data_IF_906184878652
#
_entry.id   IF_906184878652
#
_cell.length_a   1.000
_cell.length_b   1.000
_cell.length_c   1.000
_cell.angle_alpha   90.00
_cell.angle_beta   90.00
_cell.angle_gamma   90.00
#
_symmetry.space_group_name_H-M   'P 1'
#
loop_
_entity.id
_entity.type
_entity.pdbx_description
1 polymer ?
#
# COMPACT_ATOMS: atom_id res chain seq x y z
N UNK A 1 -44.84 -19.72 52.94
CA UNK A 1 -46.58 -20.24 52.56
C UNK A 1 -45.93 -21.33 51.11
N UNK A 2 -44.66 -22.08 50.57
CA UNK A 2 -45.34 -23.75 51.36
C UNK A 2 -46.15 -24.56 50.42
N UNK A 3 -45.36 -25.41 50.35
CA UNK A 3 -46.28 -27.14 50.00
C UNK A 3 -46.11 -27.26 48.49
N UNK A 4 -46.16 -28.20 48.03
CA UNK A 4 -45.73 -30.00 48.34
C UNK A 4 -45.24 -30.51 47.32
N UNK A 5 -43.97 -31.07 46.80
CA UNK A 5 -43.93 -32.90 47.08
C UNK A 5 -44.71 -33.80 46.48
N UNK A 6 -44.02 -34.57 45.66
CA UNK A 6 -44.84 -36.12 45.40
C UNK A 6 -43.64 -36.84 45.24
N UNK A 7 -42.50 -37.33 45.56
CA UNK A 7 -42.25 -38.54 45.36
C UNK A 7 -43.37 -39.73 45.80
N UNK A 8 -42.92 -41.39 45.05
CA UNK A 8 -42.88 -42.51 45.40
C UNK A 8 -42.80 -43.08 44.12
N UNK A 9 -41.59 -44.46 44.10
CA UNK A 9 -41.28 -45.23 45.25
C UNK A 9 -41.51 -46.64 44.91
N UNK A 10 -40.13 -47.36 44.71
CA UNK A 10 -40.06 -48.95 44.89
C UNK A 10 -40.26 -49.73 43.53
N UNK A 11 -39.74 -50.68 43.61
CA UNK A 11 -38.65 -51.81 44.00
C UNK A 11 -38.39 -52.64 43.33
N UNK A 12 -36.91 -53.59 43.60
CA UNK A 12 -36.68 -55.46 43.17
C UNK A 12 -35.75 -55.31 42.81
N UNK A 13 -34.51 -56.52 43.54
CA UNK A 13 -33.43 -56.10 43.59
C UNK A 13 -32.97 -58.05 43.04
N UNK A 14 -32.01 -58.79 43.55
CA UNK A 14 -30.62 -58.31 43.64
C UNK A 14 -30.04 -60.05 42.34
N UNK A 15 -29.05 -59.88 42.33
CA UNK A 15 -27.98 -60.75 41.84
C UNK A 15 -26.34 -61.04 42.04
N UNK A 16 -26.27 -61.78 43.07
CA UNK A 16 -24.91 -62.57 43.26
C UNK A 16 -23.18 -61.79 42.90
N UNK A 17 -22.59 -61.55 44.07
CA UNK A 17 -21.19 -61.46 44.46
C UNK A 17 -20.35 -62.67 43.93
N UNK A 18 -18.97 -62.77 43.54
CA UNK A 18 -18.18 -63.67 43.86
C UNK A 18 -16.87 -62.77 43.53
N UNK A 19 -15.51 -63.48 44.12
CA UNK A 19 -14.49 -62.59 44.91
C UNK A 19 -13.20 -62.31 44.27
N UNK A 20 -12.81 -61.21 44.98
CA UNK A 20 -11.28 -60.97 45.10
C UNK A 20 -10.36 -61.93 44.90
N UNK A 21 -9.30 -61.75 44.16
CA UNK A 21 -7.97 -62.40 44.24
C UNK A 21 -7.00 -61.05 44.34
N UNK A 22 -5.52 -61.55 44.29
CA UNK A 22 -4.89 -60.55 45.25
C UNK A 22 -3.84 -59.67 44.29
N UNK A 23 -3.79 -58.28 44.40
CA UNK A 23 -2.63 -57.22 43.94
C UNK A 23 -1.40 -58.47 43.34
N UNK A 24 -1.03 -57.44 41.88
CA UNK A 24 0.23 -57.99 41.35
C UNK A 24 0.91 -55.94 40.94
N UNK A 25 1.47 -55.49 41.88
CA UNK A 25 1.71 -53.67 41.47
C UNK A 25 2.84 -54.16 40.37
N UNK A 26 2.58 -53.64 39.40
CA UNK A 26 3.49 -53.28 37.96
C UNK A 26 3.77 -51.51 37.54
N UNK A 27 4.72 -50.87 38.27
CA UNK A 27 4.81 -49.59 37.87
C UNK A 27 4.90 -49.35 36.50
N UNK A 28 4.30 -49.16 35.63
CA UNK A 28 4.37 -48.55 33.92
C UNK A 28 3.18 -48.11 33.54
N UNK A 29 3.20 -46.77 34.30
CA UNK A 29 2.78 -45.06 33.99
C UNK A 29 3.11 -44.10 34.02
N UNK A 30 4.54 -43.82 34.17
CA UNK A 30 5.13 -42.54 34.87
C UNK A 30 6.11 -41.77 33.84
N UNK A 31 6.12 -42.63 32.66
CA UNK A 31 7.43 -42.34 31.74
C UNK A 31 6.51 -41.90 30.53
N UNK A 32 5.17 -41.48 30.57
CA UNK A 32 4.38 -40.57 29.13
C UNK A 32 4.22 -39.38 29.38
N UNK A 33 4.02 -38.85 30.62
CA UNK A 33 4.31 -37.52 30.56
C UNK A 33 4.89 -36.16 30.72
N UNK A 34 5.91 -36.46 30.92
CA UNK A 34 6.88 -35.42 30.66
C UNK A 34 7.72 -35.23 29.90
N UNK A 35 7.63 -35.74 28.44
CA UNK A 35 8.57 -35.43 26.93
C UNK A 35 7.73 -34.30 26.19
N UNK A 36 6.25 -33.77 26.86
CA UNK A 36 5.84 -32.86 25.61
C UNK A 36 5.67 -31.35 25.82
N UNK A 37 7.13 -31.07 26.62
CA UNK A 37 7.62 -29.56 27.21
C UNK A 37 8.36 -28.96 26.40
N UNK A 38 8.91 -29.34 25.52
CA UNK A 38 9.95 -29.02 24.21
C UNK A 38 9.05 -27.82 23.11
N UNK A 39 9.15 -26.74 23.94
CA UNK A 39 9.18 -25.64 23.31
C UNK A 39 7.86 -25.35 21.79
N UNK A 40 6.72 -25.42 22.26
CA UNK A 40 5.51 -24.39 21.07
C UNK A 40 6.27 -23.26 21.21
N UNK A 41 7.31 -23.09 20.53
CA UNK A 41 8.07 -21.81 19.66
C UNK A 41 6.25 -21.02 19.22
N UNK A 42 5.81 -19.95 19.69
CA UNK A 42 4.78 -19.56 19.68
C UNK A 42 4.82 -19.18 18.34
N UNK A 43 3.93 -19.71 17.70
CA UNK A 43 2.94 -18.99 15.91
C UNK A 43 3.20 -17.92 15.71
N UNK A 44 4.10 -18.00 14.75
CA UNK A 44 3.65 -16.33 14.02
C UNK A 44 2.69 -15.81 14.26
N UNK A 45 2.89 -14.50 14.16
CA UNK A 45 1.26 -13.81 13.99
C UNK A 45 1.01 -13.83 12.73
N UNK A 46 0.17 -13.66 12.07
CA UNK A 46 -0.38 -13.08 10.66
C UNK A 46 -0.95 -12.02 10.08
N UNK A 47 -0.58 -11.22 9.46
CA UNK A 47 -1.18 -9.71 9.51
C UNK A 47 -1.03 -9.88 7.82
N UNK A 48 -2.32 -10.10 7.10
CA UNK A 48 -2.94 -9.90 5.32
C UNK A 48 -3.10 -8.51 5.49
N UNK A 49 -2.52 -7.69 5.05
CA UNK A 49 -2.64 -6.43 4.16
C UNK A 49 -3.29 -6.48 2.62
N UNK A 50 -4.65 -6.10 2.60
CA UNK A 50 -5.19 -6.23 1.10
C UNK A 50 -5.54 -4.81 0.71
N UNK A 51 -5.18 -4.86 -0.74
CA UNK A 51 -4.92 -3.52 -1.71
C UNK A 51 -4.78 -4.09 -2.55
N UNK A 52 -5.27 -3.11 -4.04
CA UNK A 52 -5.24 -3.39 -5.16
C UNK A 52 -3.95 -2.19 -6.26
N UNK A 53 -3.92 -2.47 -7.00
CA UNK A 53 -2.85 -1.33 -7.83
C UNK A 53 -3.79 -0.62 -9.04
N UNK A 54 -3.66 -0.01 -7.98
CA UNK A 54 -4.35 1.59 -8.29
C UNK A 54 -4.02 2.95 -8.16
N UNK A 55 -2.81 2.83 -9.11
CA UNK A 55 -2.09 4.13 -9.66
C UNK A 55 -0.81 4.58 -8.40
N UNK A 56 -0.94 3.23 -8.00
CA UNK A 56 0.40 3.04 -7.01
C UNK A 56 0.47 3.40 -5.23
N UNK A 57 -0.44 4.45 -4.51
CA UNK A 57 -0.46 5.26 -3.90
C UNK A 57 -1.09 3.70 -2.65
N UNK A 58 -1.74 2.84 -2.40
CA UNK A 58 -2.34 2.10 -2.04
C UNK A 58 -1.25 1.10 -1.84
N UNK A 59 -0.59 0.57 -2.73
CA UNK A 59 0.72 -0.20 -2.75
C UNK A 59 1.70 0.48 -1.63
N UNK A 60 2.11 1.92 -1.86
CA UNK A 60 3.08 2.40 -1.27
C UNK A 60 2.81 2.62 0.54
N UNK A 61 1.38 2.74 0.80
CA UNK A 61 0.46 2.93 2.25
C UNK A 61 0.83 1.15 2.56
N UNK A 62 0.68 0.52 2.07
CA UNK A 62 0.66 -1.02 2.38
C UNK A 62 2.06 -1.45 2.90
N UNK A 63 3.02 -1.15 1.79
CA UNK A 63 4.52 -1.14 1.97
C UNK A 63 5.06 -0.49 3.60
N UNK A 64 4.59 0.77 3.45
CA UNK A 64 4.67 1.68 4.37
C UNK A 64 4.23 1.42 5.92
N UNK A 65 2.98 0.40 6.08
CA UNK A 65 2.81 -0.63 7.24
C UNK A 65 3.12 -1.40 7.41
N UNK A 66 3.76 -2.52 6.43
CA UNK A 66 4.71 -3.60 6.63
C UNK A 66 6.17 -3.48 7.27
N UNK A 67 6.65 -2.33 6.82
CA UNK A 67 7.84 -1.49 7.29
C UNK A 67 7.87 -1.21 8.63
N UNK A 68 6.98 -0.47 8.98
CA UNK A 68 6.73 -0.13 10.07
C UNK A 68 6.63 -0.99 11.59
N UNK A 69 5.58 -1.91 11.00
CA UNK A 69 5.29 -3.43 11.57
C UNK A 69 6.51 -4.01 12.01
N UNK A 70 7.50 -4.17 11.07
CA UNK A 70 8.65 -5.32 11.23
C UNK A 70 9.39 -4.15 12.36
N UNK A 71 9.44 -2.98 12.02
CA UNK A 71 10.25 -2.24 13.30
C UNK A 71 9.54 -2.00 14.61
N UNK A 72 8.39 -2.64 15.17
CA UNK A 72 8.18 -2.78 16.46
C UNK A 72 8.07 -4.57 16.66
N UNK A 73 8.03 -5.25 15.69
CA UNK A 73 7.73 -6.90 15.44
C UNK A 73 8.83 -7.30 15.07
N UNK A 74 9.80 -8.32 15.46
CA UNK A 74 10.51 -9.27 14.22
C UNK A 74 9.90 -9.74 13.36
N UNK A 75 10.62 -10.18 12.22
CA UNK A 75 10.04 -11.29 11.62
C UNK A 75 10.17 -12.86 11.98
N UNK A 76 10.32 -13.24 13.07
CA UNK A 76 10.33 -14.61 13.71
C UNK A 76 9.37 -14.42 14.84
N UNK A 77 8.71 -13.33 15.13
CA UNK A 77 7.43 -13.17 15.39
C UNK A 77 6.51 -13.22 14.85
N UNK A 78 6.49 -12.15 13.45
CA UNK A 78 5.32 -10.98 12.89
C UNK A 78 5.75 -11.77 11.80
N UNK A 79 4.56 -12.39 10.78
CA UNK A 79 4.50 -12.34 9.22
C UNK A 79 3.36 -11.45 8.48
N UNK A 80 3.68 -10.60 7.82
CA UNK A 80 3.15 -9.29 6.88
C UNK A 80 3.02 -9.90 5.47
N UNK A 81 2.08 -10.39 4.77
CA UNK A 81 2.27 -10.20 3.57
C UNK A 81 1.11 -9.18 2.93
N UNK A 82 1.58 -9.01 1.68
CA UNK A 82 0.61 -7.90 1.04
C UNK A 82 0.09 -8.66 -0.06
N UNK A 83 -1.21 -8.31 -0.64
CA UNK A 83 -1.96 -8.99 -1.26
C UNK A 83 -2.93 -8.51 -2.43
N UNK A 84 -2.52 -8.34 -3.70
CA UNK A 84 -3.68 -7.78 -4.53
C UNK A 84 -4.52 -9.04 -4.96
N UNK A 85 -5.67 -8.36 -3.69
CA UNK A 85 -7.08 -9.08 -3.52
C UNK A 85 -8.06 -9.43 -5.04
N UNK A 86 -7.49 -8.23 -5.79
CA UNK A 86 -8.12 -7.90 -7.19
C UNK A 86 -7.74 -8.65 -8.17
N UNK A 87 -6.29 -8.30 -8.67
CA UNK A 87 -5.52 -9.55 -9.09
C UNK A 87 -5.22 -10.57 -9.61
N UNK A 88 -4.71 -11.15 -7.99
CA UNK A 88 -4.41 -12.30 -7.60
C UNK A 88 -5.18 -13.32 -7.63
N UNK A 89 -6.93 -12.83 -7.04
CA UNK A 89 -7.94 -14.03 -6.10
C UNK A 89 -9.22 -13.88 -7.15
N UNK A 90 -9.03 -12.32 -8.07
CA UNK A 90 -10.97 -12.20 -8.17
C UNK A 90 -10.92 -11.93 -10.03
N UNK A 91 -10.55 -10.58 -10.59
CA UNK A 91 -11.13 -10.67 -11.25
C UNK A 91 -9.80 -9.69 -12.34
N UNK A 92 -8.74 -10.70 -12.88
CA UNK A 92 -7.43 -10.39 -12.97
C UNK A 92 -6.94 -9.36 -14.45
N UNK A 93 -7.85 -9.06 -14.65
CA UNK A 93 -8.25 -7.58 -15.70
C UNK A 93 -8.88 -5.89 -15.64
N UNK A 94 -9.00 -6.16 -14.00
CA UNK A 94 -9.54 -5.08 -13.39
C UNK A 94 -8.52 -3.71 -12.94
N UNK A 95 -7.54 -4.30 -12.41
CA UNK A 95 -6.47 -3.04 -12.59
C UNK A 95 -6.17 -2.66 -14.26
N UNK A 96 -5.97 -3.25 -15.04
CA UNK A 96 -6.17 -2.69 -16.05
C UNK A 96 -7.38 -1.47 -16.75
N UNK A 97 -8.33 -2.20 -16.63
CA UNK A 97 -9.57 -1.43 -16.51
C UNK A 97 -9.40 -0.05 -15.77
N UNK A 98 -9.03 -0.14 -14.15
CA UNK A 98 -9.11 0.89 -13.58
C UNK A 98 -7.81 1.78 -13.61
N UNK A 99 -6.70 1.47 -14.35
CA UNK A 99 -5.99 2.30 -14.54
C UNK A 99 -6.29 2.85 -15.86
N UNK A 100 -7.15 2.21 -16.76
CA UNK A 100 -7.54 2.87 -17.75
C UNK A 100 -8.55 4.20 -17.47
N UNK A 101 -9.24 3.98 -16.52
CA UNK A 101 -10.38 5.46 -15.82
C UNK A 101 -9.72 6.27 -15.13
N UNK A 102 -8.83 5.97 -14.23
CA UNK A 102 -7.98 7.06 -13.83
C UNK A 102 -6.86 7.72 -14.06
N UNK A 103 -6.46 7.29 -15.45
CA UNK A 103 -6.00 8.11 -16.74
C UNK A 103 -6.88 9.26 -17.07
N UNK A 104 -8.21 9.05 -17.00
CA UNK A 104 -9.25 10.12 -17.19
C UNK A 104 -9.73 10.62 -16.57
N UNK A 105 -9.76 12.19 -16.09
CA UNK A 105 -9.76 12.94 -14.76
C UNK A 105 -11.35 13.35 -14.95
N UNK A 106 -12.07 13.35 -16.06
CA UNK A 106 -13.54 13.35 -16.28
C UNK A 106 -14.57 12.38 -16.04
N UNK A 107 -13.58 11.32 -16.90
CA UNK A 107 -14.48 9.65 -16.32
C UNK A 107 -14.21 9.18 -14.90
N UNK A 108 -13.31 9.53 -14.38
CA UNK A 108 -12.98 9.03 -12.72
C UNK A 108 -14.02 10.39 -11.71
N UNK A 109 -13.92 11.46 -11.92
CA UNK A 109 -14.57 12.40 -11.26
C UNK A 109 -16.44 11.66 -11.41
N UNK A 110 -16.96 11.74 -12.24
CA UNK A 110 -18.06 11.12 -12.75
C UNK A 110 -18.47 9.65 -12.13
N UNK A 111 -17.18 9.01 -12.64
CA UNK A 111 -17.39 7.08 -11.75
C UNK A 111 -17.66 7.77 -9.93
N UNK A 112 -16.55 8.45 -9.33
CA UNK A 112 -16.83 8.74 -8.17
C UNK A 112 -17.35 9.27 -7.99
N UNK A 113 -18.21 10.41 -7.85
CA UNK A 113 -19.44 11.09 -7.99
C UNK A 113 -20.89 10.64 -8.21
N UNK A 114 -20.98 10.04 -8.86
CA UNK A 114 -21.85 8.87 -8.85
C UNK A 114 -21.72 7.53 -8.36
N UNK A 115 -21.20 7.12 -7.82
CA UNK A 115 -21.05 5.83 -6.92
C UNK A 115 -20.91 6.29 -5.58
N UNK A 116 -20.69 7.83 -5.33
CA UNK A 116 -20.76 8.54 -3.88
C UNK A 116 -22.16 8.71 -4.02
N UNK A 117 -22.61 9.71 -4.60
CA UNK A 117 -24.28 9.78 -4.25
C UNK A 117 -25.24 8.48 -4.26
N UNK A 118 -24.95 7.43 -5.00
CA UNK A 118 -25.45 6.48 -5.02
C UNK A 118 -25.14 5.74 -3.32
N UNK A 119 -24.24 5.74 -2.70
CA UNK A 119 -23.41 5.22 -1.13
C UNK A 119 -24.58 5.64 -0.41
N UNK A 120 -24.27 7.24 -0.18
CA UNK A 120 -25.29 8.20 0.48
C UNK A 120 -26.75 7.89 0.75
N UNK A 121 -27.53 7.27 -0.53
CA UNK A 121 -28.93 7.07 -0.34
C UNK A 121 -29.04 5.95 0.14
N UNK A 122 -28.37 5.11 0.75
CA UNK A 122 -28.30 3.49 0.99
C UNK A 122 -27.86 3.19 2.56
N UNK A 123 -27.26 4.58 3.25
CA UNK A 123 -26.91 4.65 4.55
C UNK A 123 -27.51 4.02 5.95
N UNK A 124 -28.73 3.18 5.69
CA UNK A 124 -29.41 2.87 6.45
C UNK A 124 -29.60 0.98 6.70
N UNK A 125 -29.18 0.53 5.91
CA UNK A 125 -29.01 -0.91 5.69
C UNK A 125 -27.40 -1.39 5.83
N UNK A 126 -26.46 -1.04 5.51
CA UNK A 126 -24.78 -1.15 5.66
C UNK A 126 -24.87 -2.05 4.65
N UNK A 127 -25.55 -2.02 3.66
CA UNK A 127 -25.52 -2.66 2.26
C UNK A 127 -24.63 -2.05 1.00
N UNK A 128 -24.35 -2.99 0.40
CA UNK A 128 -24.04 -2.31 -0.69
C UNK A 128 -24.76 -2.11 -2.17
N UNK A 129 -25.34 -1.36 -2.79
CA UNK A 129 -25.96 -1.33 -3.51
C UNK A 129 -24.88 -1.27 -5.16
N UNK A 130 -24.21 -2.17 -5.29
CA UNK A 130 -23.57 -1.89 -6.00
C UNK A 130 -25.17 -2.28 -7.48
N UNK A 131 -24.47 -1.46 -8.64
CA UNK A 131 -25.78 -1.39 -9.59
C UNK A 131 -25.99 -3.10 -10.35
N UNK A 132 -26.28 -3.55 -11.40
CA UNK A 132 -26.45 -4.63 -11.70
C UNK A 132 -25.33 -5.15 -12.39
N UNK A 133 -24.30 -4.69 -12.70
CA UNK A 133 -22.69 -5.57 -12.79
C UNK A 133 -22.27 -5.62 -11.85
N UNK A 134 -22.29 -4.99 -10.26
CA UNK A 134 -21.81 -5.42 -9.05
C UNK A 134 -22.19 -6.69 -8.63
N UNK A 135 -23.74 -6.93 -8.49
CA UNK A 135 -24.11 -8.07 -8.31
C UNK A 135 -24.14 -9.24 -8.77
N UNK A 136 -23.77 -9.15 -10.77
CA UNK A 136 -23.19 -10.15 -11.59
C UNK A 136 -21.97 -10.58 -10.87
N UNK A 137 -21.20 -9.97 -10.56
CA UNK A 137 -19.91 -9.78 -10.35
C UNK A 137 -19.22 -10.35 -8.53
N UNK A 138 -20.22 -10.09 -8.14
CA UNK A 138 -20.36 -10.29 -6.73
C UNK A 138 -19.79 -11.63 -6.34
N UNK A 139 -20.61 -12.76 -6.88
CA UNK A 139 -20.47 -13.99 -6.46
C UNK A 139 -18.89 -14.57 -6.74
N UNK A 140 -18.07 -14.42 -8.09
CA UNK A 140 -16.92 -14.43 -8.25
C UNK A 140 -15.75 -13.53 -7.69
N UNK A 141 -16.17 -12.90 -6.79
CA UNK A 141 -15.01 -11.71 -6.44
C UNK A 141 -15.45 -12.10 -5.02
N UNK A 142 -16.31 -12.93 -4.07
CA UNK A 142 -16.94 -13.07 -3.15
C UNK A 142 -16.01 -14.46 -2.89
N UNK A 143 -16.35 -15.43 -4.05
CA UNK A 143 -15.29 -16.72 -4.23
C UNK A 143 -13.56 -16.56 -3.72
N UNK A 144 -13.48 -15.68 -4.88
CA UNK A 144 -11.74 -14.59 -4.92
C UNK A 144 -11.15 -14.36 -3.18
N UNK A 145 -11.91 -13.50 -2.35
CA UNK A 145 -11.76 -13.05 -1.17
C UNK A 145 -12.07 -14.27 -0.11
N UNK A 146 -12.78 -15.58 -0.60
CA UNK A 146 -12.94 -16.60 0.78
C UNK A 146 -11.38 -17.43 0.51
N UNK A 147 -11.23 -17.79 -0.82
CA UNK A 147 -10.26 -18.46 -1.79
C UNK A 147 -8.27 -17.82 -0.70
N UNK A 148 -8.89 -16.53 -0.99
CA UNK A 148 -7.23 -15.54 -0.16
C UNK A 148 -7.32 -15.93 1.22
N UNK A 149 -8.67 -15.46 2.10
CA UNK A 149 -8.19 -15.48 3.58
C UNK A 149 -7.91 -17.16 3.63
N UNK A 150 -8.56 -18.19 3.28
CA UNK A 150 -8.54 -19.73 3.64
C UNK A 150 -6.66 -20.10 3.32
N UNK A 151 -6.16 -19.52 1.76
CA UNK A 151 -4.65 -19.67 1.46
C UNK A 151 -3.74 -19.25 3.10
N UNK A 152 -4.25 -17.58 3.10
CA UNK A 152 -3.21 -17.09 3.60
C UNK A 152 -3.95 -17.09 5.42
N UNK A 153 -4.59 -17.67 5.92
CA UNK A 153 -4.81 -17.75 7.38
C UNK A 153 -4.42 -17.10 8.15
N UNK A 154 -4.46 -15.53 7.69
CA UNK A 154 -4.38 -14.18 8.81
C UNK A 154 -4.71 -14.00 10.16
N UNK A 155 -3.88 -13.62 10.89
CA UNK A 155 -4.74 -13.79 12.88
C UNK A 155 -5.04 -12.04 12.51
N UNK A 156 -4.97 -11.41 11.59
CA UNK A 156 -5.11 -9.83 11.20
C UNK A 156 -5.70 -9.58 9.64
N UNK A 157 -6.50 -9.03 9.19
CA UNK A 157 -6.78 -8.09 8.03
C UNK A 157 -6.43 -6.96 8.00
N UNK A 158 -5.69 -6.31 7.52
CA UNK A 158 -5.63 -4.67 7.14
C UNK A 158 -6.05 -4.47 5.75
N UNK A 159 -7.02 -3.60 5.47
CA UNK A 159 -7.64 -3.42 4.18
C UNK A 159 -7.07 -1.27 4.36
N UNK A 160 -6.03 -1.50 2.78
CA UNK A 160 -5.75 -0.03 2.52
C UNK A 160 -6.30 0.14 1.12
N UNK A 161 -7.48 0.14 0.69
CA UNK A 161 -8.35 0.18 -0.18
C UNK A 161 -9.89 0.47 -0.33
N UNK A 162 -10.56 1.12 -0.90
CA UNK A 162 -12.02 1.76 -0.78
C UNK A 162 -12.76 0.58 -0.95
N UNK A 163 -12.59 -0.42 -2.56
CA UNK A 163 -13.38 -1.33 -2.62
C UNK A 163 -13.43 -3.21 -1.89
N UNK A 164 -11.70 -2.88 -0.85
CA UNK A 164 -12.16 -3.83 0.11
C UNK A 164 -12.73 -4.07 1.35
N UNK A 165 -13.70 -2.97 1.63
CA UNK A 165 -14.63 -2.99 2.97
C UNK A 165 -15.56 -4.28 2.98
N UNK A 166 -16.38 -3.74 1.48
CA UNK A 166 -17.61 -4.16 1.23
C UNK A 166 -17.83 -5.94 1.29
N UNK A 167 -17.38 -6.12 0.62
CA UNK A 167 -17.34 -7.38 -0.41
C UNK A 167 -16.86 -8.61 1.11
N UNK A 168 -15.61 -8.66 1.76
CA UNK A 168 -15.25 -9.27 2.79
C UNK A 168 -16.40 -9.23 4.07
N UNK A 169 -16.55 -8.26 4.40
CA UNK A 169 -17.70 -7.95 5.90
C UNK A 169 -19.16 -8.41 5.76
N UNK A 170 -19.17 -8.12 4.66
CA UNK A 170 -21.25 -8.10 4.82
C UNK A 170 -21.87 -9.90 4.33
N UNK A 171 -20.62 -10.69 4.15
CA UNK A 171 -20.69 -12.36 4.02
C UNK A 171 -19.79 -12.87 4.57
N UNK A 172 -18.86 -12.85 5.10
CA UNK A 172 -17.71 -13.69 6.04
C UNK A 172 -17.76 -13.56 7.41
N UNK A 173 -18.27 -12.23 8.14
CA UNK A 173 -18.08 -11.87 9.34
C UNK A 173 -19.22 -13.08 10.11
N UNK A 174 -18.62 -14.41 10.86
CA UNK A 174 -19.56 -15.05 11.62
C UNK A 174 -20.60 -14.22 12.61
N UNK A 175 -21.70 -14.54 12.63
CA UNK A 175 -22.84 -13.95 13.49
C UNK A 175 -22.01 -14.35 14.75
N UNK A 176 -21.60 -15.30 15.07
CA UNK A 176 -20.89 -15.51 16.42
C UNK A 176 -19.10 -14.82 16.44
N UNK A 177 -18.81 -13.69 16.58
CA UNK A 177 -17.69 -12.59 17.37
C UNK A 177 -16.72 -13.92 17.61
N UNK A 178 -16.39 -14.66 18.04
CA UNK A 178 -15.59 -15.50 18.72
C UNK A 178 -14.84 -15.98 17.89
N UNK A 179 -14.72 -16.29 16.74
CA UNK A 179 -14.57 -16.72 15.37
C UNK A 179 -13.94 -15.83 14.54
N UNK A 180 -13.95 -14.50 14.72
CA UNK A 180 -14.03 -13.50 13.18
C UNK A 180 -12.33 -13.45 13.41
N UNK A 181 -12.00 -13.24 12.53
CA UNK A 181 -10.91 -12.63 12.21
C UNK A 181 -11.05 -11.22 12.45
N UNK A 182 -10.12 -10.06 13.46
CA UNK A 182 -10.15 -8.63 13.30
C UNK A 182 -9.92 -8.39 12.11
N UNK A 183 -10.95 -7.26 11.71
CA UNK A 183 -10.51 -6.86 10.40
C UNK A 183 -10.33 -4.88 10.27
N UNK A 184 -9.53 -4.56 10.05
CA UNK A 184 -9.07 -2.67 10.04
C UNK A 184 -8.64 -2.56 8.59
N UNK A 185 -9.43 -0.61 8.88
CA UNK A 185 -9.42 -0.31 7.46
C UNK A 185 -8.16 0.75 7.81
N UNK A 186 -7.80 1.29 7.01
CA UNK A 186 -6.69 2.22 7.01
C UNK A 186 -6.71 2.79 6.16
N UNK A 187 -7.38 4.25 5.44
CA UNK A 187 -8.02 4.97 4.53
C UNK A 187 -6.21 5.67 3.71
N UNK A 188 -6.52 5.86 2.88
CA UNK A 188 -5.08 6.25 2.11
C UNK A 188 -5.35 7.58 0.86
N UNK A 189 -6.70 7.81 1.41
CA UNK A 189 -7.04 9.28 0.52
C UNK A 189 -6.96 10.84 1.15
N UNK A 190 -6.68 11.61 0.67
CA UNK A 190 -6.07 13.09 0.97
C UNK A 190 -6.77 14.06 0.74
N UNK A 191 -8.16 13.85 0.73
CA UNK A 191 -9.36 14.72 0.66
C UNK A 191 -10.32 14.09 0.86
N UNK A 192 -11.52 14.29 -0.03
CA UNK A 192 -12.97 13.39 0.52
C UNK A 192 -12.57 11.99 0.76
N UNK A 193 -12.82 11.31 1.37
CA UNK A 193 -12.82 9.54 1.25
C UNK A 193 -14.27 9.31 1.02
N UNK A 194 -14.09 8.43 -0.27
CA UNK A 194 -15.11 8.06 -0.66
C UNK A 194 -16.28 6.94 0.08
N UNK A 195 -17.22 6.89 0.60
CA UNK A 195 -17.96 5.80 1.23
C UNK A 195 -17.63 4.49 1.41
N UNK A 196 -17.12 4.28 0.26
CA UNK A 196 -16.51 2.78 0.30
C UNK A 196 -15.76 2.38 1.66
N UNK A 197 -14.87 3.39 1.94
CA UNK A 197 -13.90 3.47 2.61
C UNK A 197 -14.75 2.97 4.47
N UNK A 198 -15.67 2.93 4.68
CA UNK A 198 -16.42 3.19 5.83
C UNK A 198 -17.55 1.74 5.84
N UNK A 199 -17.28 0.76 6.86
CA UNK A 199 -18.06 -0.35 7.35
C UNK A 199 -18.10 -0.17 8.25
N UNK A 200 -19.36 -0.62 8.69
CA UNK A 200 -19.66 -0.23 10.27
C UNK A 200 -19.16 -1.91 11.09
N UNK A 201 -19.47 -3.00 10.16
CA UNK A 201 -18.85 -4.11 10.32
C UNK A 201 -17.47 -4.47 11.04
N UNK A 202 -16.34 -3.15 10.38
CA UNK A 202 -14.83 -3.44 10.61
C UNK A 202 -14.84 -3.12 12.28
N UNK A 203 -13.64 -3.51 12.65
CA UNK A 203 -13.04 -3.74 13.97
C UNK A 203 -12.58 -1.80 14.18
N UNK A 204 -11.87 -1.39 13.19
CA UNK A 204 -11.58 -0.62 13.61
C UNK A 204 -11.06 0.36 12.08
N UNK A 205 -11.15 1.39 12.15
CA UNK A 205 -10.96 2.61 10.53
C UNK A 205 -9.80 3.62 11.15
N UNK A 206 -8.77 3.81 10.53
CA UNK A 206 -7.80 4.53 10.95
C UNK A 206 -8.04 5.61 9.90
N UNK A 207 -8.01 6.56 10.18
CA UNK A 207 -8.29 8.14 9.21
C UNK A 207 -7.17 8.96 9.13
N UNK A 208 -6.68 9.71 7.94
CA UNK A 208 -5.76 10.89 8.01
C UNK A 208 -6.28 12.20 8.37
N UNK A 209 -7.18 12.51 8.34
CA UNK A 209 -7.85 13.76 9.12
C UNK A 209 -9.32 13.92 9.78
N UNK A 210 -9.40 15.12 10.24
CA UNK A 210 -10.63 14.84 11.49
C UNK A 210 -11.82 14.93 10.34
N UNK A 211 -11.64 15.65 9.64
CA UNK A 211 -13.17 15.29 8.16
C UNK A 211 -13.52 14.46 7.87
N UNK A 212 -11.94 13.34 7.47
CA UNK A 212 -12.10 12.24 7.25
C UNK A 212 -12.88 11.32 8.51
N UNK A 213 -12.89 12.14 10.27
CA UNK A 213 -13.48 10.91 11.05
C UNK A 213 -15.00 11.57 10.77
N UNK A 214 -15.28 12.79 10.67
CA UNK A 214 -16.93 13.46 11.16
C UNK A 214 -17.20 12.49 9.77
N UNK A 215 -16.86 11.93 8.65
CA UNK A 215 -17.44 11.24 7.13
C UNK A 215 -17.72 10.31 7.86
N UNK A 216 -16.94 9.37 8.81
CA UNK A 216 -17.13 8.23 9.02
C UNK A 216 -18.43 8.05 9.78
N UNK A 217 -18.58 8.83 10.83
CA UNK A 217 -19.52 8.87 11.77
C UNK A 217 -20.92 9.13 10.88
N UNK A 218 -21.01 9.92 9.88
CA UNK A 218 -22.14 10.53 8.89
C UNK A 218 -22.63 8.93 8.52
N UNK A 219 -21.73 8.01 8.09
CA UNK A 219 -21.76 6.62 7.53
C UNK A 219 -22.01 5.93 8.26
N UNK A 220 -22.29 5.89 9.49
CA UNK A 220 -22.88 5.19 10.79
C UNK A 220 -21.91 4.48 11.45
N UNK A 221 -20.29 5.03 11.31
CA UNK A 221 -19.56 4.24 12.24
C UNK A 221 -19.76 4.41 13.75
N UNK A 222 -19.37 3.70 14.54
CA UNK A 222 -19.23 4.32 16.07
C UNK A 222 -18.20 5.06 16.35
N UNK A 223 -18.12 6.12 17.30
CA UNK A 223 -16.87 6.65 17.93
C UNK A 223 -15.35 6.34 17.91
N UNK A 224 -15.87 4.71 19.30
CA UNK A 224 -15.09 3.70 18.91
C UNK A 224 -14.38 2.91 18.04
N UNK A 225 -14.51 3.30 16.96
CA UNK A 225 -13.86 2.65 15.92
C UNK A 225 -13.03 3.34 15.27
N UNK A 226 -13.36 4.80 15.02
CA UNK A 226 -12.26 5.55 14.02
C UNK A 226 -11.27 6.10 14.86
N UNK A 227 -9.80 6.35 14.27
CA UNK A 227 -9.05 6.93 14.87
C UNK A 227 -8.53 7.66 13.98
N UNK A 228 -8.15 9.13 14.19
CA UNK A 228 -7.57 9.91 13.58
C UNK A 228 -5.80 9.96 13.71
N UNK A 229 -5.08 9.45 12.62
CA UNK A 229 -4.02 9.30 12.96
C UNK A 229 -2.23 9.93 11.63
N UNK A 230 -2.94 10.07 10.74
CA UNK A 230 -2.21 10.71 9.44
C UNK A 230 -2.27 9.28 8.61
N UNK A 231 -2.01 9.28 7.00
CA UNK A 231 -1.52 8.50 6.45
C UNK A 231 0.11 7.78 6.82
N UNK A 232 -0.25 6.22 6.54
CA UNK A 232 1.26 5.83 6.95
C UNK A 232 2.18 5.70 5.57
N UNK A 233 3.20 6.73 6.00
CA UNK A 233 4.03 7.16 5.14
C UNK A 233 5.55 5.80 5.18
N UNK A 234 6.14 5.82 4.13
CA UNK A 234 7.18 5.33 4.25
C UNK A 234 8.89 5.95 5.48
N UNK A 235 9.39 5.31 5.94
CA UNK A 235 10.01 5.96 6.63
C UNK A 235 11.33 7.32 6.40
N UNK A 236 11.59 6.95 5.45
CA UNK A 236 12.23 8.04 4.16
C UNK A 236 11.59 9.44 4.30
N UNK A 237 10.29 9.31 4.83
CA UNK A 237 9.52 10.60 4.57
C UNK A 237 9.24 11.42 6.66
N UNK A 238 9.95 10.33 7.47
CA UNK A 238 9.64 10.78 8.79
C UNK A 238 10.20 11.95 9.59
N UNK A 239 11.70 11.97 8.97
CA UNK A 239 12.68 13.00 9.31
C UNK A 239 13.07 14.02 7.87
N UNK A 240 12.09 14.45 7.47
CA UNK A 240 12.23 15.35 6.20
C UNK A 240 12.81 16.87 7.11
N UNK A 241 13.02 16.87 7.84
CA UNK A 241 12.84 18.56 8.99
C UNK A 241 14.32 18.53 9.46
N UNK A 242 15.17 18.52 8.22
CA UNK A 242 16.78 19.46 8.06
C UNK A 242 16.85 20.58 8.21
N UNK A 243 16.32 21.45 7.26
CA UNK A 243 16.10 22.80 6.94
C UNK A 243 17.07 22.96 5.34
N UNK A 244 17.65 23.73 5.08
CA UNK A 244 18.52 24.54 4.14
C UNK A 244 19.57 23.50 4.23
N UNK A 245 20.44 23.17 5.05
CA UNK A 245 21.67 21.90 5.48
C UNK A 245 21.31 20.48 4.73
N UNK A 246 20.48 19.99 4.82
CA UNK A 246 20.10 18.57 4.54
C UNK A 246 19.63 18.78 3.19
N UNK A 247 18.86 19.99 2.44
CA UNK A 247 18.46 20.28 1.30
C UNK A 247 19.63 20.09 0.10
N UNK A 248 20.71 20.79 1.23
CA UNK A 248 21.94 20.54 -0.04
C UNK A 248 22.73 19.72 -0.04
N UNK A 249 22.71 18.91 1.48
CA UNK A 249 23.49 17.84 1.54
C UNK A 249 22.72 16.66 0.33
N UNK A 250 21.12 16.32 0.15
CA UNK A 250 20.37 15.91 -1.04
C UNK A 250 20.86 16.21 -2.45
N UNK A 251 20.98 17.60 -2.70
CA UNK A 251 21.75 18.02 -3.94
C UNK A 251 22.67 17.67 -4.02
N UNK A 252 23.89 17.66 -3.18
CA UNK A 252 25.01 16.91 -3.43
C UNK A 252 25.06 15.48 -3.93
N UNK A 253 24.28 14.80 -3.21
CA UNK A 253 24.20 13.17 -3.18
C UNK A 253 23.84 13.29 -4.62
N UNK A 254 22.28 13.86 -5.19
CA UNK A 254 22.03 13.46 -6.17
C UNK A 254 22.32 14.68 -7.78
N UNK A 255 23.91 15.03 -7.36
CA UNK A 255 24.28 15.53 -8.59
C UNK A 255 22.85 16.94 -9.12
N UNK A 256 22.51 17.63 -7.85
CA UNK A 256 21.85 19.20 -8.04
C UNK A 256 22.05 20.22 -7.02
N UNK A 257 23.12 20.72 -7.28
CA UNK A 257 24.06 21.01 -6.35
C UNK A 257 24.28 22.83 -6.70
N UNK A 258 23.51 23.09 -7.92
CA UNK A 258 23.55 24.60 -8.80
C UNK A 258 22.94 24.95 -9.27
N UNK A 259 21.51 24.76 -9.46
CA UNK A 259 20.46 25.50 -9.95
C UNK A 259 18.96 25.44 -9.35
N UNK A 260 18.16 26.24 -9.84
CA UNK A 260 16.73 26.01 -9.65
C UNK A 260 16.08 24.62 -9.67
N UNK A 261 16.12 23.67 -8.54
CA UNK A 261 15.14 22.22 -9.02
C UNK A 261 13.89 22.20 -9.24
N UNK A 262 13.35 21.95 -10.62
CA UNK A 262 11.85 21.57 -10.36
C UNK A 262 11.48 20.54 -10.67
N UNK A 263 11.24 19.51 -9.44
CA UNK A 263 10.61 18.44 -9.88
C UNK A 263 9.20 17.98 -10.36
N UNK A 264 9.03 17.32 -11.63
CA UNK A 264 8.03 16.92 -11.91
C UNK A 264 7.79 15.48 -12.16
N UNK A 265 6.63 15.60 -11.18
CA UNK A 265 6.29 14.16 -10.73
C UNK A 265 4.63 13.23 -11.38
N UNK A 266 4.55 12.64 -11.75
CA UNK A 266 3.20 11.94 -12.33
C UNK A 266 2.64 10.61 -11.49
N UNK A 267 3.61 10.41 -10.42
CA UNK A 267 2.83 9.20 -9.46
C UNK A 267 3.78 7.96 -9.86
N UNK A 268 3.66 6.92 -9.09
CA UNK A 268 4.44 5.37 -8.86
C UNK A 268 4.15 4.70 -10.81
N UNK A 269 2.93 5.49 -11.59
CA UNK A 269 2.75 5.26 -12.65
C UNK A 269 3.07 5.64 -13.72
N UNK A 270 3.34 7.11 -13.36
CA UNK A 270 3.46 8.42 -14.14
C UNK A 270 2.24 8.32 -14.99
N UNK A 271 1.30 8.85 -14.47
CA UNK A 271 0.00 9.08 -15.24
C UNK A 271 -0.46 10.18 -15.44
N UNK A 272 -1.63 9.97 -15.78
CA UNK A 272 -1.62 11.10 -16.61
C UNK A 272 -1.43 12.43 -17.67
N UNK A 273 -1.39 13.38 -17.78
CA UNK A 273 -0.53 14.68 -18.57
C UNK A 273 0.70 15.35 -18.13
N UNK A 274 1.32 13.61 -17.17
CA UNK A 274 3.13 14.22 -17.13
C UNK A 274 3.76 14.77 -18.12
N UNK A 275 3.55 13.91 -19.57
CA UNK A 275 4.05 14.14 -20.83
C UNK A 275 4.07 16.06 -21.03
N UNK A 276 3.21 16.57 -21.43
CA UNK A 276 2.50 17.75 -21.56
C UNK A 276 2.94 19.07 -20.19
N UNK A 277 3.04 18.45 -19.69
CA UNK A 277 3.65 19.37 -18.41
C UNK A 277 5.17 19.40 -18.46
N UNK A 278 5.54 18.45 -18.44
CA UNK A 278 7.21 18.14 -18.64
C UNK A 278 7.58 19.41 -19.81
N UNK A 279 6.87 19.14 -20.90
CA UNK A 279 7.42 19.81 -22.38
C UNK A 279 7.05 21.32 -21.92
N UNK A 280 5.65 21.33 -21.51
CA UNK A 280 5.28 22.92 -20.90
C UNK A 280 6.46 24.14 -20.23
N UNK A 281 6.84 23.29 -19.16
CA UNK A 281 7.89 23.18 -18.14
C UNK A 281 9.43 23.53 -19.12
N UNK A 282 10.08 22.94 -19.79
CA UNK A 282 10.60 23.13 -20.71
C UNK A 282 10.88 24.18 -21.55
N UNK A 283 9.79 24.45 -21.66
CA UNK A 283 9.13 25.74 -22.92
C UNK A 283 9.08 26.60 -21.83
N UNK A 284 9.08 27.33 -20.87
CA UNK A 284 9.00 28.26 -19.87
C UNK A 284 10.19 28.64 -19.25
N UNK A 285 10.23 27.34 -18.68
CA UNK A 285 12.20 27.83 -18.47
C UNK A 285 13.08 27.95 -19.57
N UNK A 286 12.99 27.72 -20.24
CA UNK A 286 13.95 28.10 -21.61
C UNK A 286 13.64 29.63 -21.78
N UNK A 287 12.59 29.69 -21.73
CA UNK A 287 12.02 31.40 -22.05
C UNK A 287 12.58 32.39 -20.62
N UNK A 288 12.53 31.61 -19.35
CA UNK A 288 12.52 32.82 -18.17
C UNK A 288 14.00 33.13 -17.82
N UNK A 289 15.06 32.55 -19.04
CA UNK A 289 16.57 32.95 -18.89
C UNK A 289 17.14 32.51 -17.33
N UNK A 290 16.80 31.87 -16.71
CA UNK A 290 17.23 31.26 -15.33
C UNK A 290 18.17 30.31 -15.62
N UNK A 291 19.27 29.73 -14.98
CA UNK A 291 19.72 28.22 -14.50
C UNK A 291 18.51 27.61 -13.71
N UNK A 292 18.18 26.25 -14.23
CA UNK A 292 17.52 25.98 -13.82
C UNK A 292 17.56 24.07 -14.12
N UNK A 293 17.27 23.05 -13.06
CA UNK A 293 17.12 21.70 -13.58
C UNK A 293 15.87 21.20 -13.17
N UNK A 294 15.38 20.47 -14.63
CA UNK A 294 14.19 19.97 -14.63
C UNK A 294 14.13 18.65 -14.25
N UNK A 295 13.96 18.02 -13.23
CA UNK A 295 14.07 16.40 -12.98
C UNK A 295 12.16 16.36 -13.29
N UNK A 296 12.18 15.03 -14.38
CA UNK A 296 10.71 14.33 -14.77
C UNK A 296 10.96 12.94 -14.64
N UNK A 297 9.77 12.75 -13.13
CA UNK A 297 10.04 11.34 -12.72
C UNK A 297 8.61 10.72 -13.73
N UNK A 298 8.99 9.72 -13.97
CA UNK A 298 8.14 9.03 -15.05
C UNK A 298 7.21 7.57 -14.18
N UNK A 299 7.76 7.29 -13.35
CA UNK A 299 7.92 6.07 -12.38
C UNK A 299 8.07 5.41 -12.97
N UNK A 300 6.83 3.80 -13.44
CA UNK A 300 6.93 2.82 -13.90
C UNK A 300 6.73 2.93 -15.75
N UNK A 301 6.07 4.11 -15.94
CA UNK A 301 5.75 4.66 -17.57
C UNK A 301 7.15 4.52 -18.07
N UNK A 302 7.75 3.22 -18.72
CA UNK A 302 8.97 3.15 -19.32
C UNK A 302 8.66 4.38 -20.92
N UNK A 303 7.39 4.00 -21.48
CA UNK A 303 7.14 4.14 -22.55
C UNK A 303 7.82 5.99 -22.19
N UNK A 304 6.30 6.46 -21.54
CA UNK A 304 6.53 8.10 -21.13
C UNK A 304 8.55 8.39 -20.98
N UNK A 305 9.78 7.70 -19.98
CA UNK A 305 10.44 8.01 -19.82
C UNK A 305 11.52 8.02 -21.03
N UNK A 306 11.20 7.17 -21.86
CA UNK A 306 11.77 7.14 -23.54
C UNK A 306 11.42 8.19 -24.59
N UNK A 307 10.18 8.44 -24.00
CA UNK A 307 9.24 9.69 -25.42
C UNK A 307 10.02 10.98 -24.95
N UNK A 308 10.28 11.09 -23.55
CA UNK A 308 10.65 12.26 -23.23
C UNK A 308 12.28 12.21 -23.19
N UNK A 309 13.11 10.99 -23.54
CA UNK A 309 14.83 11.55 -23.92
C UNK A 309 14.77 11.18 -25.22
N UNK A 310 13.75 11.09 -26.04
CA UNK A 310 14.05 11.36 -27.06
C UNK A 310 13.19 12.75 -27.98
N UNK A 311 12.96 13.55 -26.81
CA UNK A 311 12.07 14.97 -27.12
C UNK A 311 12.99 16.11 -27.70
N UNK A 312 12.87 16.42 -28.76
CA UNK A 312 13.78 17.61 -29.08
C UNK A 312 12.96 19.23 -28.13
N UNK A 313 13.93 18.78 -27.16
CA UNK A 313 13.52 20.43 -26.36
C UNK A 313 13.84 21.35 -26.82
N UNK A 314 13.35 22.90 -26.78
CA UNK A 314 13.51 24.09 -26.98
C UNK A 314 15.13 24.60 -26.82
N UNK A 315 15.45 25.60 -27.60
CA UNK A 315 16.64 25.95 -27.68
C UNK A 315 16.95 26.66 -25.85
N UNK A 316 18.09 26.15 -25.88
CA UNK A 316 18.41 26.91 -24.26
C UNK A 316 18.24 25.47 -23.34
N UNK A 317 17.09 24.57 -23.55
CA UNK A 317 17.19 22.79 -22.79
C UNK A 317 18.81 22.23 -23.46
N UNK A 318 19.05 21.45 -22.45
CA UNK A 318 19.74 19.99 -22.63
C UNK A 318 19.64 18.80 -21.65
N UNK A 319 19.26 18.15 -22.70
CA UNK A 319 18.84 16.65 -21.81
C UNK A 319 20.12 16.17 -21.18
N UNK A 320 20.34 15.91 -19.53
CA UNK A 320 21.05 15.32 -19.33
C UNK A 320 21.09 13.68 -19.36
N UNK A 321 22.40 13.17 -20.18
CA UNK A 321 22.13 11.47 -20.45
C UNK A 321 23.13 11.08 -18.55
N UNK A 322 22.19 10.56 -17.94
CA UNK A 322 22.13 9.50 -16.61
C UNK A 322 23.55 8.28 -17.51
N UNK A 323 24.63 8.39 -16.59
CA UNK A 323 25.45 7.32 -17.14
C UNK A 323 24.86 6.43 -16.57
N UNK A 324 25.04 4.98 -17.36
CA UNK A 324 24.16 3.87 -16.95
C UNK A 324 25.13 3.13 -16.06
N UNK A 325 25.60 4.05 -14.52
CA UNK A 325 26.40 3.65 -13.50
C UNK A 325 25.66 2.97 -11.88
N UNK A 326 24.99 1.88 -12.30
CA UNK A 326 24.53 1.10 -10.71
C UNK A 326 23.09 0.92 -10.44
N UNK A 327 22.43 0.04 -11.66
CA UNK A 327 21.63 -1.03 -11.17
C UNK A 327 22.29 -2.56 -12.20
N UNK A 328 23.54 -3.22 -11.62
CA UNK A 328 23.56 -4.55 -11.76
C UNK A 328 23.38 -5.20 -10.43
N UNK A 329 22.70 -6.58 -10.74
CA UNK A 329 22.89 -8.05 -9.74
C UNK A 329 24.23 -7.85 -9.34
N UNK A 330 24.31 -8.00 -8.22
CA UNK A 330 25.90 -8.61 -7.52
C UNK A 330 25.51 -9.99 -8.18
N UNK A 331 26.70 -10.39 -9.18
CA UNK A 331 27.35 -11.33 -9.16
C UNK A 331 28.54 -11.55 -10.56
N UNK A 332 29.97 -12.30 -9.83
CA UNK A 332 30.94 -12.57 -10.58
C UNK A 332 31.87 -11.68 -11.73
N UNK A 333 32.84 -11.47 -11.12
CA UNK A 333 34.25 -11.51 -11.18
C UNK A 333 34.64 -11.25 -12.52
N UNK A 334 36.32 -11.10 -12.34
CA UNK A 334 37.53 -10.57 -13.28
C UNK A 334 37.41 -10.19 -14.19
N UNK A 335 38.42 -9.26 -14.86
CA UNK A 335 39.78 -8.93 -14.75
C UNK A 335 40.10 -7.31 -15.01
N UNK A 336 41.31 -7.08 -14.41
CA UNK A 336 42.05 -5.72 -14.68
C UNK A 336 42.23 -5.48 -16.29
N UNK A 337 41.92 -4.30 -16.81
CA UNK A 337 42.93 -3.72 -17.57
C UNK A 337 43.33 -1.99 -17.99
N UNK A 338 44.04 -1.80 -17.52
CA UNK A 338 45.01 -0.59 -17.56
C UNK A 338 45.17 0.09 -19.07
N UNK A 339 44.70 1.39 -19.41
CA UNK A 339 45.44 2.02 -20.59
C UNK A 339 44.72 3.95 -20.54
N UNK A 340 45.75 4.67 -20.47
CA UNK A 340 46.72 5.70 -20.66
C UNK A 340 45.22 6.75 -21.13
N UNK A 341 45.77 7.69 -20.28
CA UNK A 341 45.53 9.26 -20.40
C UNK A 341 46.11 10.27 -22.05
N UNK A 342 45.50 10.73 -22.85
CA UNK A 342 45.71 11.74 -23.83
C UNK A 342 44.97 12.80 -23.87
N UNK A 343 45.35 13.81 -23.36
CA UNK A 343 45.29 15.34 -23.48
C UNK A 343 45.61 15.62 -24.99
N UNK A 344 44.32 16.06 -25.65
CA UNK A 344 44.81 16.88 -26.48
C UNK A 344 43.47 18.65 -26.41
N UNK A 345 44.36 19.27 -26.48
CA UNK A 345 44.01 21.04 -26.81
C UNK A 345 43.29 21.47 -27.60
N UNK A 346 42.27 22.09 -27.43
CA UNK A 346 41.81 23.61 -28.34
C UNK A 346 41.02 23.49 -29.46
N UNK A 347 40.33 23.99 -29.45
CA UNK A 347 39.42 24.58 -30.68
C UNK A 347 38.58 25.17 -30.25
N UNK A 348 38.75 26.58 -30.60
CA UNK A 348 37.53 27.71 -30.07
C UNK A 348 36.75 27.32 -31.43
N UNK A 349 35.37 28.26 -30.88
CA UNK A 349 34.39 28.43 -31.93
C UNK A 349 33.10 28.58 -31.01
N UNK A 350 32.51 30.13 -31.33
CA UNK A 350 31.38 30.59 -31.27
C UNK A 350 30.93 30.20 -30.02
N UNK A 351 30.15 32.29 -29.39
CA UNK A 351 29.96 31.85 -28.03
C UNK A 351 28.71 31.26 -27.81
N UNK A 352 28.59 30.08 -27.05
CA UNK A 352 27.81 29.48 -26.41
C UNK A 352 26.87 30.05 -25.19
N UNK A 353 25.76 30.61 -25.45
CA UNK A 353 25.31 30.65 -24.25
C UNK A 353 24.90 28.85 -24.20
N UNK A 354 25.31 28.39 -23.22
CA UNK A 354 25.38 27.49 -22.42
C UNK A 354 24.15 26.81 -21.93
N UNK A 355 23.57 25.68 -22.31
CA UNK A 355 22.32 25.70 -21.95
C UNK A 355 22.05 25.92 -20.43
N UNK A 356 21.08 26.60 -20.62
CA UNK A 356 20.43 27.15 -19.51
C UNK A 356 19.45 26.07 -18.18
N UNK A 357 19.21 25.13 -19.25
CA UNK A 357 18.18 24.24 -18.40
C UNK A 357 18.53 22.90 -18.44
N UNK A 358 19.02 22.55 -17.30
CA UNK A 358 18.75 20.85 -17.70
C UNK A 358 18.13 20.21 -17.34
N UNK A 359 17.65 19.30 -18.26
CA UNK A 359 16.58 18.15 -17.89
C UNK A 359 17.07 17.07 -17.92
N UNK A 360 16.71 16.41 -16.68
CA UNK A 360 16.70 15.11 -16.52
C UNK A 360 15.54 14.17 -16.35
N UNK A 361 14.75 12.72 -17.16
CA UNK A 361 14.11 12.09 -17.16
C UNK A 361 14.65 10.84 -16.45
N UNK A 362 13.67 10.77 -15.70
CA UNK A 362 13.92 9.35 -14.47
C UNK A 362 12.61 8.79 -14.84
N UNK A 363 12.94 7.21 -14.38
CA UNK A 363 11.86 6.02 -14.06
C UNK A 363 11.34 6.14 -12.54
N UNK A 364 11.50 4.92 -12.33
CA UNK A 364 11.12 4.96 -11.01
C UNK A 364 12.02 5.24 -10.22
N UNK A 365 11.90 5.74 -9.06
CA UNK A 365 12.31 5.75 -7.51
C UNK A 365 12.06 5.52 -6.04
N UNK A 366 13.18 4.86 -5.69
CA UNK A 366 12.83 4.33 -4.46
C UNK A 366 13.10 5.50 -3.37
N UNK A 367 13.88 6.24 -3.84
CA UNK A 367 14.50 7.26 -2.75
C UNK A 367 13.81 8.80 -3.41
N UNK A 368 12.34 8.91 -3.56
CA UNK A 368 11.95 10.10 -4.33
C UNK A 368 11.39 10.94 -3.54
N UNK A 369 11.67 10.86 -1.88
CA UNK A 369 11.51 11.49 -0.57
C UNK A 369 13.40 12.35 -0.68
N UNK A 370 14.44 11.89 -1.27
CA UNK A 370 15.42 12.57 -1.44
C UNK A 370 15.12 13.77 -2.45
N UNK A 371 14.48 13.62 -3.46
CA UNK A 371 14.19 14.12 -4.68
C UNK A 371 13.24 15.69 -4.63
N UNK A 372 12.01 15.18 -3.67
CA UNK A 372 10.99 16.30 -3.46
C UNK A 372 12.27 17.27 -2.29
N UNK A 373 13.05 16.50 -1.41
CA UNK A 373 13.71 17.63 -0.38
C UNK A 373 14.70 18.47 -0.83
N UNK A 374 15.43 18.37 -2.24
CA UNK A 374 16.28 18.25 -3.18
C UNK A 374 15.41 19.97 -3.82
N UNK A 375 14.34 19.53 -3.99
CA UNK A 375 13.33 20.41 -4.95
C UNK A 375 13.39 21.82 -4.40
N UNK A 376 13.33 23.15 -5.33
CA UNK A 376 12.60 24.23 -5.08
C UNK A 376 10.87 24.04 -5.47
N UNK A 377 10.73 23.11 -6.42
CA UNK A 377 9.14 23.59 -7.19
C UNK A 377 9.08 22.16 -6.93
N UNK A 378 7.61 21.60 -6.92
CA UNK A 378 7.50 19.94 -6.79
C UNK A 378 6.23 20.43 -8.00
N UNK A 379 6.30 19.73 -9.03
CA UNK A 379 4.75 19.89 -9.91
C UNK A 379 4.42 18.73 -9.92
N UNK A 380 3.36 18.49 -9.01
CA UNK A 380 2.68 16.98 -9.24
C UNK A 380 1.26 17.17 -10.03
N UNK A 381 0.61 16.11 -10.14
CA UNK A 381 -0.61 15.78 -10.62
C UNK A 381 -1.65 16.24 -9.61
N UNK A 382 -2.69 16.95 -9.49
CA UNK A 382 -3.72 17.42 -8.86
C UNK A 382 -4.83 16.04 -8.50
N UNK A 383 -4.67 15.20 -7.50
CA UNK A 383 -5.54 14.50 -7.12
C UNK A 383 -6.84 14.76 -7.20
#
# INVERSE_FOLDING_TARGET
MDLMEFRHGGHGAPTKSEPMKPEEHVEEEGRKHEADNQSEGARKKKILIMMSDTGGGHRASANSLKAALHMIMPEDKLQVKIVDVLEDYTLWFSNRLYNWWVAYPHVWANIFHHTKRTSEKLDRSGGYAGGTTAKILEPTVRSGYRRCLAEEGPDLVVSVHPIMQVIPLEHFMPQDRSKKIPFVTCVTDLGEAHPWWFNVSVDKVFVPTEEMHETALKCGMREDQVHVVGLPLRQGFWHLDGGEDAKQAKRRKLGLEEERVILAIGGGEGMGKLEEVAKSLGKHLAESNRKSRLVVVCGRNEKLRLRLERHTWPSGCELEKLSEEKEKPRDAGGDEASGDLQEEEGQEKRGEEGARVKVRVVGFLDNVEEYMLASDVIVSKAG
#
